data_IF_603227704777
#
_entry.id   IF_603227704777
#
_cell.length_a   1.000
_cell.length_b   1.000
_cell.length_c   1.000
_cell.angle_alpha   90.00
_cell.angle_beta   90.00
_cell.angle_gamma   90.00
#
_symmetry.space_group_name_H-M   'P 1'
#
loop_
_entity.id
_entity.type
_entity.pdbx_description
1 polymer ?
#
# COMPACT_ATOMS: atom_id res chain seq x y z
N UNK A 1 -23.49 4.60 -0.37
CA UNK A 1 -23.49 3.70 -1.37
C UNK A 1 -21.29 3.58 -1.51
N UNK A 2 -20.96 4.68 -1.08
CA UNK A 2 -19.28 5.17 -0.74
C UNK A 2 -18.51 3.90 -0.26
N UNK A 3 -19.21 4.30 1.33
CA UNK A 3 -18.71 3.89 2.92
C UNK A 3 -17.73 2.52 2.76
N UNK A 4 -18.40 1.50 2.38
CA UNK A 4 -18.10 0.27 2.74
C UNK A 4 -16.53 0.26 1.43
N UNK A 5 -16.95 0.59 0.12
CA UNK A 5 -15.38 0.55 -0.43
C UNK A 5 -14.43 1.33 0.26
N UNK A 6 -14.31 2.58 0.70
CA UNK A 6 -13.70 3.18 1.30
C UNK A 6 -13.27 2.83 2.59
N UNK A 7 -13.73 1.79 3.38
CA UNK A 7 -13.21 1.36 4.92
C UNK A 7 -12.61 0.30 4.36
N UNK A 8 -13.43 -0.97 3.60
CA UNK A 8 -11.99 -1.92 3.04
C UNK A 8 -10.87 -1.59 2.36
N UNK A 9 -10.92 -0.35 1.67
CA UNK A 9 -9.49 0.49 1.35
C UNK A 9 -8.78 0.74 1.70
N UNK A 10 -8.99 1.42 3.01
CA UNK A 10 -8.44 2.17 4.21
C UNK A 10 -7.54 0.90 5.27
N UNK A 11 -8.66 -0.23 5.50
CA UNK A 11 -8.06 -1.30 5.96
C UNK A 11 -7.06 -2.24 5.12
N UNK A 12 -6.85 -2.14 4.15
CA UNK A 12 -6.33 -2.75 3.00
C UNK A 12 -4.85 -2.04 2.91
N UNK A 13 -4.91 -0.95 3.00
CA UNK A 13 -3.71 0.41 2.78
C UNK A 13 -2.98 0.22 4.32
N UNK A 14 -3.64 -0.08 5.13
CA UNK A 14 -2.65 -0.25 6.65
C UNK A 14 -2.07 -1.93 6.63
N UNK A 15 -3.19 -2.76 6.43
CA UNK A 15 -2.48 -3.88 6.08
C UNK A 15 -1.33 -4.30 5.47
N UNK A 16 -1.06 -3.23 4.41
CA UNK A 16 -0.21 -3.70 3.26
C UNK A 16 1.17 -2.69 3.40
N UNK A 17 1.09 -1.34 4.42
CA UNK A 17 2.08 -1.01 4.27
C UNK A 17 2.92 -1.54 5.68
N UNK A 18 1.98 -2.41 6.69
CA UNK A 18 2.81 -3.36 7.73
C UNK A 18 3.47 -3.79 7.15
N UNK A 19 2.79 -4.96 6.36
CA UNK A 19 2.97 -5.89 5.31
C UNK A 19 4.97 -5.82 4.99
N UNK A 20 4.86 -4.76 4.10
CA UNK A 20 5.74 -4.20 3.54
C UNK A 20 6.78 -3.83 4.66
N UNK A 21 6.47 -2.88 5.20
CA UNK A 21 7.41 -2.41 6.33
C UNK A 21 7.99 -3.64 7.39
N UNK A 22 7.45 -4.78 7.21
CA UNK A 22 7.94 -6.27 7.91
C UNK A 22 9.17 -6.77 6.73
N UNK A 23 8.45 -6.96 5.57
CA UNK A 23 9.12 -7.84 4.71
C UNK A 23 10.53 -7.32 3.78
N UNK A 24 10.38 -5.77 3.47
CA UNK A 24 11.00 -5.42 3.06
C UNK A 24 11.86 -4.76 4.57
N UNK A 25 13.08 -4.74 4.00
CA UNK A 25 14.68 -3.98 4.74
C UNK A 25 13.74 -2.45 4.88
N UNK A 26 14.20 -2.01 5.99
CA UNK A 26 13.52 -0.70 6.14
C UNK A 26 14.03 0.60 5.14
N UNK A 27 15.40 0.28 4.38
CA UNK A 27 16.09 0.92 3.62
C UNK A 27 15.90 -0.38 2.38
N UNK A 28 15.26 0.28 1.34
CA UNK A 28 14.25 1.78 1.29
C UNK A 28 12.60 2.39 1.38
N UNK A 29 12.94 3.04 2.00
CA UNK A 29 11.02 4.04 2.25
C UNK A 29 10.35 3.66 1.38
N UNK A 30 9.41 2.77 1.71
CA UNK A 30 8.56 2.69 0.61
C UNK A 30 6.89 2.97 1.47
N UNK A 31 6.23 3.96 0.73
CA UNK A 31 5.20 4.43 0.65
C UNK A 31 3.74 4.32 0.41
N UNK A 32 2.75 3.78 1.18
CA UNK A 32 1.36 3.05 0.08
C UNK A 32 0.66 4.07 -0.24
N UNK A 33 0.02 5.05 -1.45
CA UNK A 33 -0.22 5.94 -1.61
C UNK A 33 -1.65 6.04 -1.58
N UNK A 34 -2.42 5.30 -2.29
CA UNK A 34 -3.49 4.81 -3.03
C UNK A 34 -3.88 3.43 -2.83
N UNK A 35 -5.35 2.67 -2.37
CA UNK A 35 -5.58 1.75 -2.66
C UNK A 35 -7.19 1.74 -3.12
N UNK A 36 -7.13 0.89 -4.38
CA UNK A 36 -8.87 0.77 -5.14
C UNK A 36 -9.22 -0.32 -5.18
N UNK A 37 -10.08 -1.07 -4.92
CA UNK A 37 -10.64 -1.76 -4.87
C UNK A 37 -12.03 -2.33 -6.45
N UNK A 38 -11.67 -3.20 -6.70
CA UNK A 38 -13.26 -3.55 -7.70
C UNK A 38 -14.54 -3.53 -7.10
N UNK A 39 -15.81 -3.38 -8.11
CA UNK A 39 -16.82 -3.17 -7.25
C UNK A 39 -17.76 -4.98 -6.38
N UNK A 40 -16.90 -6.02 -7.23
CA UNK A 40 -17.41 -6.91 -6.56
C UNK A 40 -15.97 -7.42 -5.44
N UNK A 41 -15.00 -6.95 -5.14
CA UNK A 41 -13.55 -6.95 -4.34
C UNK A 41 -12.83 -8.02 -4.79
N UNK A 42 -13.46 -8.68 -5.88
CA UNK A 42 -12.17 -9.70 -6.16
C UNK A 42 -10.99 -9.58 -6.66
N UNK A 43 -10.59 -7.96 -7.18
CA UNK A 43 -9.28 -6.97 -7.64
C UNK A 43 -9.42 -5.99 -6.64
N UNK A 44 -8.31 -6.02 -5.84
CA UNK A 44 -7.32 -4.55 -5.35
C UNK A 44 -6.20 -4.21 -6.16
N UNK A 45 -6.34 -3.07 -6.54
CA UNK A 45 -5.10 -2.40 -7.42
C UNK A 45 -4.41 -1.05 -5.51
N UNK A 46 -2.88 -1.78 -5.53
CA UNK A 46 -2.02 -1.01 -4.20
C UNK A 46 -1.32 -0.50 -5.19
N UNK A 47 -0.95 1.47 -5.11
CA UNK A 47 -0.12 1.98 -5.09
C UNK A 47 0.80 2.46 -4.44
N UNK A 48 1.90 2.45 -4.77
CA UNK A 48 2.74 2.84 -3.77
C UNK A 48 4.09 3.48 -3.95
N UNK A 49 5.08 4.56 -3.43
CA UNK A 49 6.22 4.92 -4.37
C UNK A 49 7.43 4.16 -3.56
N UNK A 50 8.09 4.32 -3.81
CA UNK A 50 9.06 3.79 -3.33
C UNK A 50 10.68 4.67 -3.65
N UNK A 51 11.53 5.03 -2.40
CA UNK A 51 12.37 5.86 -2.09
C UNK A 51 13.85 4.97 -2.35
N UNK A 52 14.74 4.83 -3.41
CA UNK A 52 15.68 4.40 -3.30
C UNK A 52 16.77 5.41 -2.46
N UNK A 53 17.67 4.79 -1.49
CA UNK A 53 18.31 5.62 -1.09
C UNK A 53 19.80 5.17 -2.01
N UNK A 54 19.99 6.02 -2.39
CA UNK A 54 21.22 5.85 -3.85
C UNK A 54 22.40 5.83 -2.45
N UNK A 55 22.82 4.88 -2.37
CA UNK A 55 24.17 4.56 -1.37
C UNK A 55 25.23 5.61 -2.48
N UNK A 56 25.80 6.72 -2.38
CA UNK A 56 26.58 6.84 -2.84
C UNK A 56 28.20 6.51 -2.38
N UNK A 57 28.58 5.54 -4.15
CA UNK A 57 29.91 5.19 -3.45
C UNK A 57 30.73 6.18 -3.95
#
# INVERSE_FOLDING_TARGET
MYDRHQRVESLIRELVAAFIQQEANTDPLITVTRVTSSPDYRRMTVFFYYHPRRSRK
#
